data_IF_307756180870
#
_entry.id   IF_307756180870
#
_cell.length_a   1.000
_cell.length_b   1.000
_cell.length_c   1.000
_cell.angle_alpha   90.00
_cell.angle_beta   90.00
_cell.angle_gamma   90.00
#
_symmetry.space_group_name_H-M   'P 1'
#
loop_
_entity.id
_entity.type
_entity.pdbx_description
1 polymer ?
#
# COMPACT_ATOMS: atom_id res chain seq x y z
N UNK A 1 -57.38 -69.18 -30.23
CA UNK A 1 -55.99 -68.92 -30.79
C UNK A 1 -55.83 -67.84 -30.45
N UNK A 2 -55.83 -66.93 -29.25
CA UNK A 2 -55.35 -65.56 -29.63
C UNK A 2 -53.83 -65.14 -29.45
N UNK A 3 -53.84 -64.20 -30.40
CA UNK A 3 -52.40 -63.57 -30.49
C UNK A 3 -52.39 -62.28 -29.40
N UNK A 4 -50.84 -62.03 -28.64
CA UNK A 4 -51.27 -60.99 -28.04
C UNK A 4 -50.51 -59.55 -28.73
N UNK A 5 -50.95 -58.63 -28.63
CA UNK A 5 -50.26 -57.41 -28.98
C UNK A 5 -48.68 -57.28 -28.16
N UNK A 6 -47.88 -56.59 -28.80
CA UNK A 6 -46.41 -56.45 -28.45
C UNK A 6 -47.30 -54.53 -28.20
N UNK A 7 -46.63 -54.07 -27.47
CA UNK A 7 -46.77 -52.88 -26.64
C UNK A 7 -45.72 -51.56 -26.99
N UNK A 8 -45.13 -51.36 -27.79
CA UNK A 8 -43.79 -50.45 -27.92
C UNK A 8 -43.60 -49.39 -26.72
N UNK A 9 -42.63 -48.94 -26.17
CA UNK A 9 -42.61 -47.94 -25.33
C UNK A 9 -41.36 -46.79 -25.86
N UNK A 10 -41.99 -45.68 -26.55
CA UNK A 10 -40.93 -44.82 -26.75
C UNK A 10 -40.43 -44.22 -25.62
N UNK A 11 -39.28 -44.10 -25.19
CA UNK A 11 -38.50 -43.56 -24.40
C UNK A 11 -38.06 -42.61 -25.08
N UNK A 12 -38.47 -41.04 -24.47
CA UNK A 12 -38.02 -39.59 -24.61
C UNK A 12 -37.04 -39.56 -23.99
N UNK A 13 -36.06 -39.05 -24.43
CA UNK A 13 -34.46 -38.40 -23.82
C UNK A 13 -34.89 -36.82 -23.82
N UNK A 14 -34.90 -36.46 -22.81
CA UNK A 14 -35.29 -35.39 -22.50
C UNK A 14 -33.81 -34.73 -22.51
N UNK A 15 -33.24 -33.82 -23.35
CA UNK A 15 -31.95 -33.68 -23.17
C UNK A 15 -32.55 -31.74 -22.55
N UNK A 16 -31.95 -31.67 -21.21
CA UNK A 16 -31.87 -30.49 -21.04
C UNK A 16 -30.26 -29.86 -20.93
N UNK A 17 -30.38 -28.81 -21.88
CA UNK A 17 -29.72 -27.81 -22.00
C UNK A 17 -29.68 -26.70 -20.54
N UNK A 18 -28.53 -27.26 -20.05
CA UNK A 18 -27.69 -26.41 -18.98
C UNK A 18 -27.47 -25.05 -19.98
N UNK A 19 -28.51 -23.74 -19.71
CA UNK A 19 -28.13 -22.73 -19.76
C UNK A 19 -26.65 -21.65 -18.74
N UNK A 20 -26.06 -22.44 -19.36
CA UNK A 20 -25.01 -21.70 -18.49
C UNK A 20 -24.68 -20.07 -17.94
N UNK A 21 -25.30 -19.84 -17.18
CA UNK A 21 -25.13 -18.27 -16.82
C UNK A 21 -23.83 -17.60 -17.15
N UNK A 22 -23.29 -16.68 -18.03
CA UNK A 22 -22.25 -16.50 -18.31
C UNK A 22 -22.25 -15.05 -16.98
N UNK A 23 -21.78 -15.12 -15.67
CA UNK A 23 -21.54 -13.93 -14.63
C UNK A 23 -20.73 -13.16 -15.59
N UNK A 24 -21.28 -11.73 -15.74
CA UNK A 24 -21.07 -10.94 -15.99
C UNK A 24 -19.35 -10.75 -15.23
N UNK A 25 -18.13 -10.11 -16.35
CA UNK A 25 -17.00 -9.88 -15.83
C UNK A 25 -16.89 -8.54 -14.70
N UNK A 26 -16.62 -9.32 -13.40
CA UNK A 26 -16.12 -7.82 -12.43
C UNK A 26 -15.95 -6.76 -13.30
N UNK A 27 -16.47 -5.53 -13.23
CA UNK A 27 -15.38 -4.48 -13.59
C UNK A 27 -14.24 -4.54 -13.09
N UNK A 28 -12.99 -3.42 -13.73
CA UNK A 28 -11.48 -3.84 -13.27
C UNK A 28 -11.99 -2.54 -12.20
N UNK A 29 -11.36 -2.72 -11.29
CA UNK A 29 -11.26 -1.15 -10.00
C UNK A 29 -10.05 -0.03 -10.64
N UNK A 30 -10.76 1.05 -10.90
CA UNK A 30 -9.99 2.10 -11.49
C UNK A 30 -8.71 2.62 -10.38
N UNK A 31 -7.60 2.68 -10.95
CA UNK A 31 -6.42 3.14 -9.84
C UNK A 31 -6.07 4.24 -10.51
N UNK A 32 -5.77 5.45 -9.97
CA UNK A 32 -4.23 5.98 -10.21
C UNK A 32 -3.36 5.94 -9.66
N UNK A 33 -2.13 5.85 -10.31
CA UNK A 33 -1.02 5.75 -9.69
C UNK A 33 0.16 6.91 -10.61
N UNK A 34 -0.17 7.49 -9.08
CA UNK A 34 0.35 9.51 -9.09
C UNK A 34 2.08 8.76 -8.83
N UNK A 35 3.06 9.51 -9.99
CA UNK A 35 4.59 9.25 -9.99
C UNK A 35 5.31 10.70 -10.29
N UNK A 36 6.98 10.45 -10.45
CA UNK A 36 7.44 11.44 -11.42
C UNK A 36 8.65 11.73 -10.84
N UNK A 37 8.72 12.06 -9.48
CA UNK A 37 9.74 12.68 -8.63
C UNK A 37 10.14 11.42 -7.35
N UNK A 38 11.28 11.59 -7.21
CA UNK A 38 11.65 10.98 -5.92
C UNK A 38 12.99 11.86 -5.50
N UNK A 39 13.33 11.69 -4.37
CA UNK A 39 14.63 12.09 -3.52
C UNK A 39 15.76 11.51 -3.94
N UNK A 40 16.83 11.89 -3.29
CA UNK A 40 18.17 11.54 -3.53
C UNK A 40 18.44 10.00 -3.30
N UNK A 41 17.50 9.51 -2.24
CA UNK A 41 17.50 7.74 -2.15
C UNK A 41 16.88 7.22 -2.77
N UNK A 42 15.66 7.37 -3.55
CA UNK A 42 14.88 6.77 -4.06
C UNK A 42 14.38 6.95 -5.84
N UNK A 43 13.86 5.47 -6.08
CA UNK A 43 14.41 5.67 -7.98
C UNK A 43 12.56 5.21 -8.01
N UNK A 44 11.73 6.32 -8.42
CA UNK A 44 10.74 6.68 -8.91
C UNK A 44 10.29 5.86 -10.20
N UNK A 45 11.48 5.99 -11.28
CA UNK A 45 11.41 5.12 -12.90
C UNK A 45 11.72 3.35 -12.68
N UNK A 46 12.17 3.06 -11.70
CA UNK A 46 12.06 1.89 -11.50
C UNK A 46 10.79 0.97 -10.78
N UNK A 47 10.57 1.68 -9.71
CA UNK A 47 9.48 1.03 -8.65
C UNK A 47 7.91 1.28 -9.61
N UNK A 48 7.61 2.53 -10.16
CA UNK A 48 6.59 2.76 -10.37
C UNK A 48 6.37 1.74 -11.26
N UNK A 49 6.74 1.32 -12.76
CA UNK A 49 7.00 0.86 -13.74
C UNK A 49 6.18 -0.49 -12.89
N UNK A 50 7.36 -1.55 -11.72
CA UNK A 50 7.29 -2.59 -11.14
C UNK A 50 5.25 -2.33 -10.19
N UNK A 51 4.97 -1.19 -9.60
CA UNK A 51 4.11 -1.25 -9.48
C UNK A 51 2.84 -1.28 -9.75
N UNK A 52 3.23 -0.63 -11.24
CA UNK A 52 2.14 -0.56 -12.09
C UNK A 52 1.70 -2.08 -12.26
N UNK A 53 3.33 -2.90 -13.09
CA UNK A 53 2.74 -4.32 -13.22
C UNK A 53 2.33 -5.51 -12.50
N UNK A 54 2.57 -4.84 -11.13
CA UNK A 54 2.28 -5.90 -9.91
C UNK A 54 0.74 -6.05 -9.82
N UNK A 55 -0.39 -4.64 -9.71
CA UNK A 55 -1.32 -4.40 -10.43
C UNK A 55 -2.11 -4.85 -11.10
N UNK A 56 -1.69 -4.69 -12.20
CA UNK A 56 -2.52 -5.08 -13.73
C UNK A 56 -2.22 -6.71 -13.78
N UNK A 57 -1.24 -7.36 -12.81
CA UNK A 57 -0.95 -9.11 -13.43
C UNK A 57 -2.18 -9.40 -12.00
N UNK A 58 -2.74 -8.60 -10.85
CA UNK A 58 -3.52 -9.30 -10.17
C UNK A 58 -5.41 -9.43 -11.07
N UNK A 59 -5.22 -8.74 -12.35
CA UNK A 59 -6.29 -8.88 -13.17
C UNK A 59 -7.71 -8.15 -12.60
N UNK A 60 -7.37 -7.79 -11.21
CA UNK A 60 -8.63 -6.65 -10.19
C UNK A 60 -8.69 -5.01 -10.92
N UNK A 61 -7.60 -4.42 -11.41
CA UNK A 61 -6.95 -3.48 -11.51
C UNK A 61 -6.88 -3.05 -13.31
N UNK A 62 -7.82 -1.75 -13.15
CA UNK A 62 -7.18 -0.97 -14.74
C UNK A 62 -6.27 0.38 -14.23
N UNK A 63 -5.31 0.41 -14.34
CA UNK A 63 -4.35 1.23 -13.75
C UNK A 63 -4.06 2.39 -14.86
N UNK A 64 -4.52 3.51 -14.62
CA UNK A 64 -3.45 4.77 -15.20
C UNK A 64 -2.66 5.72 -14.47
N UNK A 65 -1.76 6.15 -15.26
CA UNK A 65 -0.42 6.65 -14.43
C UNK A 65 -0.36 8.12 -15.23
N UNK A 66 -0.08 9.06 -13.55
CA UNK A 66 -0.27 10.62 -14.20
C UNK A 66 1.20 10.72 -13.55
N UNK A 67 2.02 11.00 -14.74
CA UNK A 67 3.45 11.30 -14.14
C UNK A 67 3.68 12.94 -13.75
N UNK A 68 4.22 13.41 -12.54
CA UNK A 68 4.63 14.78 -12.48
C UNK A 68 5.06 15.40 -13.30
N UNK A 69 5.54 16.62 -13.48
CA UNK A 69 6.83 17.05 -14.28
C UNK A 69 8.07 16.87 -13.57
N UNK A 70 9.15 16.56 -14.54
CA UNK A 70 10.66 16.12 -13.75
C UNK A 70 11.28 17.22 -12.53
N UNK A 71 11.74 16.98 -11.76
CA UNK A 71 12.17 17.37 -10.93
C UNK A 71 13.23 18.67 -11.28
N UNK A 72 13.09 19.77 -10.80
CA UNK A 72 13.46 20.64 -11.08
C UNK A 72 14.37 21.02 -10.15
N UNK A 73 15.60 21.85 -10.09
CA UNK A 73 16.92 22.15 -8.99
C UNK A 73 15.99 23.19 -8.55
N UNK A 74 15.86 24.32 -8.24
CA UNK A 74 14.51 25.07 -7.72
C UNK A 74 13.94 24.63 -6.36
N UNK A 75 13.95 25.40 -5.80
CA UNK A 75 13.64 25.10 -4.30
C UNK A 75 11.41 25.41 -4.40
N UNK A 76 11.63 26.19 -5.49
CA UNK A 76 9.98 26.16 -6.11
C UNK A 76 9.66 25.66 -7.25
N UNK A 77 9.30 24.48 -7.37
CA UNK A 77 8.55 24.06 -8.63
C UNK A 77 7.48 24.23 -9.15
N UNK A 78 7.27 25.29 -10.54
CA UNK A 78 5.72 25.21 -10.67
C UNK A 78 5.13 23.60 -11.48
N UNK A 79 3.83 23.10 -10.33
CA UNK A 79 3.15 22.02 -9.97
C UNK A 79 2.10 22.24 -10.98
N UNK A 80 1.52 23.46 -11.45
CA UNK A 80 0.56 24.03 -11.88
C UNK A 80 0.22 23.03 -13.10
N UNK A 81 0.77 22.93 -14.04
CA UNK A 81 0.60 21.74 -15.25
C UNK A 81 0.10 20.02 -14.74
N UNK A 82 0.43 19.81 -13.59
CA UNK A 82 -0.17 18.42 -12.87
C UNK A 82 -1.72 18.73 -12.59
N UNK A 83 -2.68 18.02 -12.78
CA UNK A 83 -4.03 18.20 -12.35
C UNK A 83 -4.56 17.30 -12.67
N UNK A 84 -4.13 15.58 -12.22
CA UNK A 84 -5.01 14.62 -12.29
C UNK A 84 -6.90 15.16 -12.03
N UNK A 85 -7.89 14.04 -12.67
CA UNK A 85 -8.95 14.19 -12.39
C UNK A 85 -8.91 12.89 -11.01
N UNK A 86 -8.98 13.15 -9.92
CA UNK A 86 -8.67 11.72 -8.75
C UNK A 86 -10.68 11.80 -8.92
N UNK A 87 -11.19 11.92 -9.14
CA UNK A 87 -12.63 11.65 -8.86
C UNK A 87 -13.09 10.35 -9.78
N UNK A 88 -12.31 10.34 -10.98
CA UNK A 88 -12.81 9.29 -11.74
C UNK A 88 -11.29 8.21 -11.44
N UNK A 89 -11.30 7.89 -10.65
CA UNK A 89 -10.65 6.41 -10.11
C UNK A 89 -11.33 5.81 -8.33
N UNK A 90 -11.43 5.00 -8.40
CA UNK A 90 -11.27 4.69 -6.87
C UNK A 90 -10.60 4.43 -6.22
N UNK A 91 -9.14 4.40 -6.56
CA UNK A 91 -8.15 4.71 -5.48
C UNK A 91 -7.10 5.14 -6.23
N UNK A 92 -6.25 6.18 -5.54
CA UNK A 92 -5.12 7.05 -5.85
C UNK A 92 -3.64 5.76 -5.35
N UNK A 93 -2.61 5.74 -5.78
CA UNK A 93 -1.70 4.67 -5.34
C UNK A 93 -0.43 6.19 -5.38
N UNK A 94 0.08 6.60 -4.57
CA UNK A 94 1.23 7.36 -4.43
C UNK A 94 2.76 6.33 -5.01
N UNK A 95 3.57 6.42 -5.59
CA UNK A 95 4.91 6.08 -5.68
C UNK A 95 5.75 7.68 -5.97
N UNK A 96 5.64 8.23 -5.19
CA UNK A 96 5.85 9.81 -5.06
C UNK A 96 6.55 10.19 -3.85
N UNK A 97 7.68 11.09 -4.16
CA UNK A 97 8.27 11.90 -2.93
C UNK A 97 8.77 13.05 -3.69
N UNK A 98 8.56 13.69 -4.12
CA UNK A 98 8.44 15.22 -4.92
C UNK A 98 8.30 16.35 -3.99
N UNK A 99 8.25 17.87 -4.95
CA UNK A 99 7.51 18.87 -5.01
C UNK A 99 6.05 18.53 -4.71
N UNK A 100 5.44 19.62 -3.63
CA UNK A 100 4.04 19.59 -3.01
C UNK A 100 3.47 19.88 -4.66
N UNK A 101 2.13 19.56 -4.53
CA UNK A 101 1.20 19.82 -5.32
C UNK A 101 0.54 21.03 -5.53
N UNK A 102 0.13 21.90 -6.50
CA UNK A 102 -0.58 23.11 -6.74
C UNK A 102 -1.78 22.95 -5.68
N UNK A 103 -2.31 24.57 -5.04
CA UNK A 103 -3.03 24.55 -4.00
C UNK A 103 -4.47 23.88 -4.64
N UNK A 104 -4.78 24.30 -5.74
CA UNK A 104 -6.30 23.54 -6.41
C UNK A 104 -5.88 22.03 -6.02
N UNK A 105 -4.81 21.61 -6.67
CA UNK A 105 -4.86 20.20 -6.94
C UNK A 105 -4.55 19.11 -5.17
N UNK A 106 -4.00 20.18 -4.29
CA UNK A 106 -4.27 19.71 -3.20
C UNK A 106 -5.69 19.48 -2.64
N UNK A 107 -6.56 20.57 -2.84
CA UNK A 107 -7.57 20.75 -1.97
C UNK A 107 -8.28 19.70 -3.06
N UNK A 108 -8.42 19.35 -4.39
CA UNK A 108 -9.29 18.86 -4.74
C UNK A 108 -9.14 16.93 -4.82
N UNK A 109 -7.54 16.42 -4.20
CA UNK A 109 -7.12 15.51 -3.02
C UNK A 109 -7.61 15.14 -2.28
N UNK A 110 -7.49 16.37 -1.34
CA UNK A 110 -8.35 16.33 0.41
C UNK A 110 -9.49 15.73 -0.06
N UNK A 111 -10.44 16.72 -0.81
CA UNK A 111 -12.17 16.52 -1.10
C UNK A 111 -11.93 15.02 -1.49
N UNK A 112 -11.16 14.26 -2.51
CA UNK A 112 -11.02 13.01 -3.29
C UNK A 112 -11.07 11.89 -1.91
N UNK A 113 -10.26 12.23 -1.08
CA UNK A 113 -10.31 11.37 -0.30
C UNK A 113 -11.11 11.54 0.74
N UNK A 114 -11.75 12.74 1.89
CA UNK A 114 -12.38 12.91 2.35
C UNK A 114 -13.86 12.72 2.14
N UNK A 115 -14.07 12.71 0.94
CA UNK A 115 -15.32 11.95 0.37
C UNK A 115 -15.58 10.57 -0.39
N UNK A 116 -14.57 9.65 0.09
CA UNK A 116 -14.66 7.86 0.13
C UNK A 116 -13.86 7.60 -0.97
N UNK A 117 -12.88 8.48 -1.51
CA UNK A 117 -11.68 7.64 -2.27
C UNK A 117 -10.70 7.27 -1.85
N UNK A 118 -10.35 6.29 -2.16
CA UNK A 118 -9.25 5.17 -1.93
C UNK A 118 -7.57 5.96 -2.28
N UNK A 119 -6.97 5.87 -0.77
CA UNK A 119 -5.31 6.39 -0.73
C UNK A 119 -4.57 4.91 -0.61
N UNK A 120 -3.52 4.79 -1.36
CA UNK A 120 -2.21 3.65 -0.81
C UNK A 120 -1.38 4.60 -0.92
N UNK A 121 -0.81 4.86 0.01
CA UNK A 121 0.79 5.55 0.36
C UNK A 121 1.99 4.36 0.18
N UNK A 122 3.05 4.10 -0.47
CA UNK A 122 3.84 3.44 -0.75
C UNK A 122 4.85 3.96 -0.38
N UNK A 123 5.96 3.27 0.62
CA UNK A 123 7.33 3.50 1.39
C UNK A 123 7.57 5.08 1.25
N UNK A 124 8.13 5.71 -0.01
CA UNK A 124 9.05 6.33 -0.14
C UNK A 124 8.01 7.76 -0.20
N UNK A 125 6.71 7.15 -0.57
CA UNK A 125 5.07 8.45 -0.79
C UNK A 125 5.16 9.03 1.29
N UNK A 126 5.69 8.17 2.32
CA UNK A 126 5.53 8.43 3.79
C UNK A 126 6.37 10.09 3.84
N UNK A 127 7.32 10.09 3.08
CA UNK A 127 8.33 11.22 3.07
C UNK A 127 7.95 12.22 2.60
N UNK A 128 6.42 12.71 1.58
CA UNK A 128 6.32 13.26 1.00
C UNK A 128 5.54 14.49 1.61
N UNK A 129 5.42 15.58 1.27
CA UNK A 129 4.22 16.77 1.04
C UNK A 129 4.60 17.25 2.80
N UNK A 130 5.40 17.44 3.34
CA UNK A 130 5.76 17.61 4.96
C UNK A 130 5.39 19.21 5.43
N UNK A 131 4.82 19.81 4.91
CA UNK A 131 4.02 21.41 4.92
C UNK A 131 2.68 20.80 4.86
N UNK A 132 1.89 19.37 4.24
CA UNK A 132 0.92 19.49 3.88
C UNK A 132 -0.05 18.83 5.10
N UNK A 133 -0.65 19.29 5.92
CA UNK A 133 -1.02 19.41 7.63
C UNK A 133 -2.36 18.20 6.79
N UNK A 134 -2.98 18.25 6.17
CA UNK A 134 -4.20 17.32 6.02
C UNK A 134 -3.48 15.85 5.39
N UNK A 135 -2.46 15.62 4.45
CA UNK A 135 -1.93 15.00 3.59
C UNK A 135 -1.13 13.73 4.68
N UNK A 136 -0.83 15.13 6.08
CA UNK A 136 0.15 14.18 7.59
C UNK A 136 -0.93 13.43 8.49
N UNK A 137 -1.92 14.28 8.06
CA UNK A 137 -3.44 13.18 9.22
C UNK A 137 -4.05 11.95 8.10
N UNK A 138 -3.82 12.33 6.54
CA UNK A 138 -4.33 10.45 5.63
C UNK A 138 -3.72 9.57 5.99
N UNK A 139 -1.95 9.83 5.94
CA UNK A 139 -1.09 8.77 6.15
C UNK A 139 -0.30 8.30 7.85
N UNK A 140 -1.25 9.32 8.40
CA UNK A 140 -0.66 8.44 9.86
C UNK A 140 0.21 9.10 10.51
N UNK A 141 1.63 8.94 10.29
CA UNK A 141 2.84 8.84 10.36
C UNK A 141 3.80 9.07 8.86
N UNK A 142 4.86 9.91 8.95
CA UNK A 142 5.61 9.50 8.03
C UNK A 142 7.10 9.62 8.76
N UNK A 143 8.08 9.74 7.33
CA UNK A 143 9.67 9.28 7.76
C UNK A 143 10.75 11.14 7.58
N UNK A 144 9.22 12.36 8.13
CA UNK A 144 9.81 13.70 7.74
C UNK A 144 10.92 14.31 8.42
N UNK A 145 12.06 14.48 8.01
CA UNK A 145 13.43 14.63 8.57
C UNK A 145 14.93 14.61 7.78
N UNK A 146 15.20 15.46 7.48
CA UNK A 146 16.01 16.12 6.92
C UNK A 146 16.93 15.89 5.91
N UNK A 147 16.50 14.95 5.46
CA UNK A 147 16.19 14.39 3.30
C UNK A 147 16.64 15.71 2.40
N UNK A 148 15.61 16.22 3.02
CA UNK A 148 15.86 17.35 1.63
C UNK A 148 15.86 19.06 2.11
N UNK A 149 16.56 19.98 1.43
CA UNK A 149 16.67 21.16 2.06
C UNK A 149 15.53 21.46 2.00
N UNK A 150 14.90 22.37 3.18
CA UNK A 150 13.54 23.13 3.32
C UNK A 150 12.60 21.83 4.28
N UNK A 151 12.96 20.73 4.11
CA UNK A 151 12.20 19.55 5.26
C UNK A 151 12.56 19.38 6.19
N UNK A 152 13.78 20.10 6.61
CA UNK A 152 14.84 19.61 7.93
C UNK A 152 13.82 19.80 9.63
N UNK A 153 12.92 20.92 9.20
CA UNK A 153 12.25 21.30 10.74
C UNK A 153 10.79 20.80 10.63
N UNK A 154 10.88 19.57 10.10
CA UNK A 154 9.74 18.73 10.28
C UNK A 154 9.38 18.30 11.24
N UNK A 155 10.47 16.84 11.95
CA UNK A 155 10.33 15.95 12.98
C UNK A 155 10.28 16.22 14.35
N UNK A 156 10.19 17.91 14.68
CA UNK A 156 9.89 18.40 15.91
C UNK A 156 8.61 18.66 15.93
N UNK A 157 7.78 18.98 14.92
CA UNK A 157 6.24 19.23 15.11
C UNK A 157 5.56 18.25 14.81
N UNK A 158 5.92 16.95 13.93
CA UNK A 158 5.22 15.98 13.47
C UNK A 158 4.33 15.11 14.04
N UNK A 159 4.20 14.94 15.74
CA UNK A 159 3.73 14.67 16.62
C UNK A 159 4.16 12.96 17.05
N UNK A 160 3.30 12.22 17.77
CA UNK A 160 4.12 11.17 18.42
C UNK A 160 4.37 9.96 16.82
N UNK A 161 5.29 9.38 17.85
CA UNK A 161 5.83 7.73 16.70
C UNK A 161 4.51 6.57 17.36
N UNK A 162 4.62 6.26 16.16
CA UNK A 162 3.38 4.93 16.65
C UNK A 162 4.13 3.61 17.14
N UNK A 163 4.08 3.09 18.38
CA UNK A 163 4.69 1.80 19.21
C UNK A 163 3.66 0.60 19.59
N UNK A 164 4.09 -0.39 19.32
CA UNK A 164 3.54 -1.52 19.12
C UNK A 164 4.09 -2.24 21.05
N UNK A 165 3.54 -1.94 22.13
CA UNK A 165 3.70 -2.55 23.15
C UNK A 165 2.77 -2.90 24.24
N UNK A 166 2.83 -3.94 24.77
CA UNK A 166 2.02 -5.07 25.42
C UNK A 166 0.45 -5.36 24.83
N UNK A 167 0.76 -5.43 23.43
CA UNK A 167 -0.27 -6.13 23.07
C UNK A 167 -0.90 -5.07 22.24
N UNK A 168 -0.62 -3.48 22.35
CA UNK A 168 -1.68 -2.69 21.94
C UNK A 168 -0.59 -1.96 21.38
N UNK A 169 -1.51 -0.72 20.75
CA UNK A 169 -0.79 0.60 20.26
C UNK A 169 -0.64 1.72 21.09
N UNK A 170 0.84 1.95 21.02
CA UNK A 170 0.81 3.19 21.65
C UNK A 170 1.69 4.30 21.16
N UNK A 171 0.89 5.54 21.70
CA UNK A 171 1.47 6.95 21.40
C UNK A 171 2.66 7.25 21.95
N UNK A 172 4.09 7.53 21.62
CA UNK A 172 5.18 7.37 21.66
C UNK A 172 5.60 9.32 21.41
N UNK A 173 5.18 10.26 22.69
CA UNK A 173 5.82 11.23 22.39
C UNK A 173 7.74 11.50 22.97
N UNK A 174 8.30 10.79 24.02
CA UNK A 174 9.33 10.99 24.60
C UNK A 174 10.56 10.53 24.48
N UNK A 175 9.99 9.30 23.59
CA UNK A 175 11.53 8.95 22.85
C UNK A 175 12.30 9.83 22.35
N UNK A 176 13.32 9.81 22.07
CA UNK A 176 14.34 10.72 20.94
C UNK A 176 14.53 10.08 19.98
N UNK A 177 14.43 10.75 18.93
CA UNK A 177 15.07 10.07 17.28
C UNK A 177 14.38 10.69 16.14
N UNK A 178 14.54 10.63 14.82
CA UNK A 178 14.34 10.87 14.10
C UNK A 178 14.13 9.32 13.46
N UNK A 179 13.00 9.61 11.97
CA UNK A 179 13.35 8.81 11.02
C UNK A 179 14.40 8.02 10.48
N UNK A 180 14.17 6.70 10.70
CA UNK A 180 15.51 6.05 10.01
C UNK A 180 15.37 4.48 10.24
N UNK A 181 16.12 3.70 9.38
CA UNK A 181 16.20 2.16 9.12
C UNK A 181 17.40 1.82 9.59
N UNK A 182 17.39 0.37 9.78
CA UNK A 182 18.76 -0.79 9.92
C UNK A 182 18.94 -0.75 8.32
N UNK A 183 20.49 -1.13 7.95
CA UNK A 183 20.20 -1.95 6.31
C UNK A 183 19.59 -2.76 6.49
N UNK A 184 19.75 -2.82 4.84
CA UNK A 184 18.41 -3.73 4.23
C UNK A 184 18.65 -5.50 4.68
N UNK A 185 17.35 -6.29 5.42
CA UNK A 185 17.58 -7.50 5.67
C UNK A 185 16.34 -8.34 5.53
N UNK A 186 16.35 -9.30 5.87
CA UNK A 186 14.93 -10.47 5.96
C UNK A 186 14.48 -9.97 7.42
N UNK A 187 12.91 -9.76 7.53
CA UNK A 187 12.84 -9.86 8.96
C UNK A 187 11.23 -10.39 9.31
N UNK A 188 10.84 -10.27 10.53
CA UNK A 188 9.60 -11.00 10.99
C UNK A 188 8.69 -10.17 10.93
N UNK A 189 7.50 -9.96 10.42
CA UNK A 189 6.29 -9.23 10.50
C UNK A 189 5.25 -9.82 10.96
N UNK A 190 4.52 -9.56 11.98
CA UNK A 190 3.52 -10.07 12.91
C UNK A 190 2.33 -9.02 12.90
N UNK A 191 1.06 -9.99 12.64
CA UNK A 191 -0.05 -9.57 12.45
C UNK A 191 -0.82 -8.69 13.91
N UNK A 192 -1.49 -7.70 13.84
CA UNK A 192 -1.54 -6.90 14.70
C UNK A 192 -3.50 -6.63 14.84
N UNK A 193 -4.06 -6.89 13.27
CA UNK A 193 -5.21 -6.76 12.93
C UNK A 193 -6.04 -8.12 12.50
N UNK A 194 -5.81 -8.93 12.94
CA UNK A 194 -6.30 -10.67 12.10
C UNK A 194 -7.81 -10.50 11.80
N UNK A 195 -8.64 -9.26 11.67
CA UNK A 195 -9.86 -9.78 11.49
C UNK A 195 -10.21 -8.20 10.74
N UNK A 196 -9.45 -7.06 10.41
CA UNK A 196 -9.03 -6.62 9.32
C UNK A 196 -9.31 -7.09 7.66
N UNK A 197 -10.02 -6.36 6.87
CA UNK A 197 -9.89 -7.07 5.74
C UNK A 197 -8.85 -7.43 4.76
N UNK A 198 -8.03 -6.56 5.12
CA UNK A 198 -6.88 -6.95 4.18
C UNK A 198 -5.58 -8.09 4.87
N UNK A 199 -5.95 -8.37 6.34
CA UNK A 199 -5.19 -8.93 7.23
C UNK A 199 -5.51 -10.69 6.92
N UNK A 200 -7.37 -10.56 6.70
CA UNK A 200 -7.72 -11.86 6.91
C UNK A 200 -7.19 -12.77 6.08
N UNK A 201 -7.02 -13.76 6.58
CA UNK A 201 -6.06 -15.45 6.00
C UNK A 201 -4.89 -15.30 5.79
N UNK A 202 -4.46 -14.43 5.95
CA UNK A 202 -3.02 -14.21 6.39
C UNK A 202 -2.19 -15.22 7.52
N UNK A 203 -0.89 -15.65 7.37
CA UNK A 203 -0.76 -15.95 8.60
C UNK A 203 -0.70 -15.38 9.61
N UNK A 204 -0.11 -15.35 10.87
CA UNK A 204 -0.55 -14.24 12.53
C UNK A 204 1.23 -13.77 11.85
N UNK A 205 2.06 -14.59 11.22
CA UNK A 205 3.68 -13.81 11.14
C UNK A 205 3.99 -14.12 9.84
N UNK A 206 4.97 -13.61 9.64
CA UNK A 206 5.82 -14.10 8.06
C UNK A 206 7.16 -13.23 8.14
N UNK A 207 8.15 -13.71 7.23
CA UNK A 207 9.48 -13.34 6.79
C UNK A 207 8.98 -12.86 5.36
N UNK A 208 9.59 -11.11 5.43
CA UNK A 208 9.84 -10.16 4.18
C UNK A 208 11.15 -10.34 4.16
N UNK A 209 11.36 -10.18 2.73
CA UNK A 209 12.66 -10.48 1.57
C UNK A 209 13.34 -9.09 2.16
N UNK A 210 14.45 -9.00 2.44
CA UNK A 210 15.57 -7.55 2.17
C UNK A 210 15.14 -6.67 2.16
N UNK A 211 14.61 -6.14 3.13
CA UNK A 211 14.31 -4.75 2.61
C UNK A 211 13.92 -3.72 3.80
N UNK A 212 14.37 -2.45 3.36
CA UNK A 212 14.81 -1.31 4.93
C UNK A 212 13.28 -1.50 5.86
N UNK A 213 13.73 -1.18 7.34
CA UNK A 213 12.71 -1.33 8.42
C UNK A 213 12.36 0.23 8.89
N UNK A 214 11.47 0.29 8.18
CA UNK A 214 11.31 1.74 8.66
C UNK A 214 10.67 2.00 10.07
N UNK A 215 11.70 3.04 10.95
CA UNK A 215 11.59 3.39 12.15
C UNK A 215 11.12 4.93 12.62
N UNK A 216 10.71 5.04 13.79
CA UNK A 216 10.58 6.19 14.36
C UNK A 216 9.80 6.87 13.27
N UNK A 217 8.87 6.71 12.83
CA UNK A 217 8.39 7.35 11.65
C UNK A 217 7.15 8.26 12.64
N UNK A 218 6.79 9.41 12.53
CA UNK A 218 6.09 10.46 13.29
C UNK A 218 5.03 10.97 12.75
N UNK A 219 3.96 11.20 13.29
CA UNK A 219 2.76 11.62 12.34
C UNK A 219 1.52 12.52 13.81
N UNK A 220 0.58 12.81 13.05
CA UNK A 220 -0.71 12.77 14.27
C UNK A 220 -1.33 11.69 14.36
N UNK A 221 -0.54 10.86 13.71
CA UNK A 221 -1.21 9.17 14.19
C UNK A 221 -2.89 9.11 14.90
N UNK A 222 -3.80 10.33 13.91
CA UNK A 222 -5.29 10.28 13.85
C UNK A 222 -5.73 9.00 13.06
N UNK A 223 -6.77 8.31 13.93
CA UNK A 223 -7.60 7.42 13.40
C UNK A 223 -6.83 6.38 12.73
N UNK A 224 -5.64 5.54 13.25
CA UNK A 224 -4.58 4.62 12.51
C UNK A 224 -5.07 3.85 13.54
N UNK A 225 -5.41 2.29 11.99
CA UNK A 225 -5.19 0.92 12.83
C UNK A 225 -3.83 0.21 12.23
N UNK A 226 -3.11 0.29 13.28
CA UNK A 226 -1.83 -1.00 12.86
C UNK A 226 -2.01 -2.26 12.61
N UNK A 227 -2.27 -3.05 11.21
CA UNK A 227 -1.86 -4.26 10.76
C UNK A 227 -1.06 -4.72 11.13
N UNK A 228 0.01 -4.54 10.73
CA UNK A 228 1.52 -5.18 11.35
C UNK A 228 2.15 -4.52 11.98
N UNK A 229 3.37 -4.98 12.11
CA UNK A 229 4.74 -4.60 12.79
C UNK A 229 5.81 -5.64 12.48
N UNK A 230 7.04 -4.64 12.38
CA UNK A 230 8.41 -5.35 12.79
C UNK A 230 9.13 -5.19 13.70
N UNK A 231 9.89 -6.09 14.20
CA UNK A 231 11.01 -5.16 15.37
C UNK A 231 12.14 -4.75 14.58
N UNK A 232 12.57 -3.93 14.73
CA UNK A 232 13.59 -2.92 14.63
C UNK A 232 15.34 -3.46 15.41
N UNK A 233 15.90 -4.52 14.93
CA UNK A 233 16.98 -5.36 16.41
C UNK A 233 18.12 -4.31 16.28
N UNK A 234 17.88 -4.20 17.99
CA UNK A 234 19.29 -3.32 18.42
C UNK A 234 20.54 -4.02 18.16
N UNK A 235 20.79 -5.05 17.81
CA UNK A 235 21.92 -5.34 17.17
C UNK A 235 22.55 -5.11 15.80
N UNK A 236 21.48 -4.58 15.50
CA UNK A 236 21.86 -3.44 14.03
C UNK A 236 22.24 -2.26 13.95
N UNK A 237 22.17 -1.01 13.89
CA UNK A 237 22.63 -0.01 13.57
C UNK A 237 21.41 0.95 13.23
N UNK A 238 21.00 1.78 13.93
CA UNK A 238 19.68 2.28 13.82
C UNK A 238 18.32 1.09 14.07
N UNK A 239 19.09 0.06 14.60
CA UNK A 239 17.70 -0.71 15.39
C UNK A 239 16.85 0.31 16.70
N UNK A 240 15.69 0.21 16.41
CA UNK A 240 15.33 0.94 17.73
C UNK A 240 14.59 -0.13 19.21
N UNK A 241 14.81 -1.30 18.80
CA UNK A 241 14.20 -2.36 19.38
C UNK A 241 12.98 -2.48 20.24
N UNK A 242 12.39 -1.78 19.32
CA UNK A 242 10.72 -1.42 19.18
C UNK A 242 10.33 -2.52 17.72
N UNK A 243 8.53 -2.93 18.34
CA UNK A 243 7.63 -3.06 17.17
C UNK A 243 7.40 -2.20 16.48
N UNK A 244 7.85 -1.96 15.52
CA UNK A 244 7.54 -0.28 14.77
C UNK A 244 6.22 -1.00 13.37
N UNK A 245 5.47 -0.06 12.99
CA UNK A 245 4.03 -0.39 12.27
C UNK A 245 4.68 -0.59 11.21
N UNK A 246 4.57 -1.42 10.65
CA UNK A 246 5.24 -1.81 8.94
C UNK A 246 3.72 -1.44 7.91
N UNK A 247 2.34 -1.80 8.47
CA UNK A 247 1.36 -1.85 7.27
C UNK A 247 0.51 -1.27 8.14
N UNK A 248 -0.24 0.12 8.38
CA UNK A 248 -1.58 0.69 8.40
C UNK A 248 -2.42 0.79 7.65
N UNK A 249 -3.61 1.04 8.01
CA UNK A 249 -5.54 1.33 7.67
C UNK A 249 -5.69 2.86 8.56
N UNK A 250 -5.93 3.73 8.00
CA UNK A 250 -6.28 5.17 8.52
C UNK A 250 -7.62 5.33 7.97
N UNK A 251 -8.18 5.85 8.75
CA UNK A 251 -9.64 6.91 7.98
C UNK A 251 -9.68 7.77 7.93
N UNK A 252 -9.94 8.46 7.02
CA UNK A 252 -9.87 10.11 6.90
C UNK A 252 -11.29 10.66 5.92
N UNK A 253 -12.11 11.21 6.82
CA UNK A 253 -13.35 11.51 6.57
C UNK A 253 -13.97 10.22 6.24
N UNK A 254 -14.52 9.74 5.09
CA UNK A 254 -15.32 8.72 4.44
C UNK A 254 -14.58 7.72 3.88
N UNK A 255 -13.11 8.30 3.47
CA UNK A 255 -11.74 7.90 2.58
C UNK A 255 -11.05 6.84 3.49
N UNK A 256 -10.44 5.50 3.20
CA UNK A 256 -9.49 4.81 2.85
C UNK A 256 -8.31 4.47 2.62
N UNK A 257 -7.40 4.61 4.05
CA UNK A 257 -6.09 4.86 3.18
C UNK A 257 -5.20 3.77 3.78
N UNK A 258 -4.47 3.34 3.02
CA UNK A 258 -3.55 1.98 3.14
C UNK A 258 -1.95 2.85 3.02
N UNK A 259 -1.49 2.36 4.04
CA UNK A 259 0.12 2.82 4.08
C UNK A 259 0.72 1.72 4.54
N UNK A 260 1.79 1.20 3.24
CA UNK A 260 2.30 0.40 3.41
C UNK A 260 3.95 0.56 3.50
N UNK A 261 4.89 0.71 4.41
CA UNK A 261 6.35 1.33 3.96
C UNK A 261 7.31 0.17 3.87
N UNK A 262 7.07 -1.15 2.65
CA UNK A 262 7.61 -1.86 2.36
C UNK A 262 7.84 -1.69 0.74
N UNK A 263 9.14 -2.12 0.53
CA UNK A 263 9.07 -1.84 -1.06
C UNK A 263 10.30 -0.91 -1.42
N UNK A 264 11.34 -0.76 -0.30
CA UNK A 264 12.24 0.19 -0.67
C UNK A 264 13.07 -0.04 -2.67
N UNK A 265 13.22 0.74 -2.74
CA UNK A 265 13.96 1.15 -4.47
C UNK A 265 15.31 2.34 -4.00
N UNK A 266 16.28 1.80 -3.94
CA UNK A 266 17.53 2.38 -3.61
C UNK A 266 17.50 3.51 -5.32
N UNK A 267 17.96 4.71 -5.02
CA UNK A 267 18.62 6.19 -6.17
C UNK A 267 19.20 5.22 -7.55
N UNK A 268 20.14 4.15 -6.94
CA UNK A 268 20.73 3.53 -8.28
C UNK A 268 20.64 1.98 -8.40
N UNK A 269 19.42 1.82 -7.60
CA UNK A 269 19.41 0.37 -8.40
C UNK A 269 17.77 0.02 -8.96
N UNK A 270 18.47 -0.92 -9.80
CA UNK A 270 17.52 -1.31 -11.24
C UNK A 270 17.20 -2.96 -10.80
N UNK A 271 16.50 -3.62 -11.75
CA UNK A 271 15.40 -4.77 -11.44
C UNK A 271 17.14 -5.88 -11.06
N UNK A 272 16.17 -6.76 -10.78
CA UNK A 272 15.58 -7.35 -10.26
C UNK A 272 15.51 -6.35 -8.62
N UNK A 273 14.25 -6.24 -8.22
CA UNK A 273 14.16 -5.63 -6.90
C UNK A 273 13.65 -6.57 -5.58
N UNK A 274 14.61 -7.08 -5.23
CA UNK A 274 13.89 -8.26 -3.80
C UNK A 274 12.90 -7.64 -3.06
N UNK A 275 12.56 -6.97 -2.19
CA UNK A 275 11.65 -6.09 -1.69
C UNK A 275 10.44 -6.42 -2.48
N UNK A 276 10.50 -5.44 -3.53
CA UNK A 276 9.10 -5.40 -4.22
C UNK A 276 8.65 -7.17 -4.92
N UNK A 277 9.75 -7.95 -5.32
CA UNK A 277 9.54 -9.02 -5.32
C UNK A 277 8.69 -10.25 -4.52
N UNK A 278 9.35 -9.38 -2.84
CA UNK A 278 8.50 -10.50 -1.79
C UNK A 278 7.05 -10.72 -2.20
N UNK A 279 6.67 -11.64 -1.96
CA UNK A 279 4.93 -12.11 -2.49
C UNK A 279 4.23 -11.55 -1.35
N UNK A 280 4.92 -11.28 0.05
CA UNK A 280 3.96 -10.58 0.75
C UNK A 280 3.57 -8.76 0.45
N UNK A 281 4.81 -8.30 0.10
CA UNK A 281 4.04 -6.97 -0.76
C UNK A 281 3.43 -6.87 -1.70
N UNK A 282 3.80 -7.74 -2.76
CA UNK A 282 2.86 -7.68 -3.72
C UNK A 282 1.48 -8.36 -3.13
N UNK A 283 1.08 -9.15 -2.04
CA UNK A 283 -0.38 -9.34 -1.66
C UNK A 283 -0.51 -8.26 -1.29
N UNK A 284 0.29 -7.72 -0.11
CA UNK A 284 -0.49 -6.29 0.37
C UNK A 284 -0.75 -5.28 -0.23
N UNK A 285 0.07 -5.03 -1.22
CA UNK A 285 -0.05 -3.78 -2.36
C UNK A 285 -1.54 -4.06 -2.60
N UNK A 286 -1.72 -5.21 -3.60
CA UNK A 286 -2.86 -5.78 -4.31
C UNK A 286 -4.07 -5.85 -3.47
N UNK A 287 -4.41 -6.44 -2.06
CA UNK A 287 -5.55 -6.19 -1.14
C UNK A 287 -5.24 -5.08 -0.35
N UNK A 288 -4.81 -4.11 -0.50
CA UNK A 288 -4.37 -2.92 0.48
C UNK A 288 -4.81 -1.90 -0.62
N UNK A 289 -4.77 -1.54 -1.79
CA UNK A 289 -5.27 -1.05 -3.02
C UNK A 289 -6.89 -1.58 -3.34
N UNK A 290 -7.52 -2.88 -2.86
CA UNK A 290 -8.79 -3.46 -3.17
C UNK A 290 -9.52 -2.81 -2.47
N UNK A 291 -8.73 -2.86 -0.90
CA UNK A 291 -9.74 -2.64 0.36
C UNK A 291 -9.77 -0.99 0.25
N UNK A 292 -8.28 -0.25 -0.15
CA UNK A 292 -8.70 1.25 -0.02
C UNK A 292 -9.84 1.76 -1.45
N UNK A 293 -10.14 1.25 -2.15
CA UNK A 293 -11.23 1.19 -3.21
C UNK A 293 -11.91 0.94 -3.01
N UNK A 294 -12.63 0.02 -2.14
CA UNK A 294 -13.98 -0.67 -1.88
C UNK A 294 -14.10 -1.12 -0.74
N UNK A 295 -13.52 -1.05 0.52
CA UNK A 295 -13.56 -1.33 1.98
C UNK A 295 -13.73 -2.82 1.66
N UNK A 296 -13.64 -3.69 0.95
CA UNK A 296 -13.56 -5.17 0.79
C UNK A 296 -12.17 -6.09 0.46
N UNK A 297 -12.02 -7.08 0.33
CA UNK A 297 -10.84 -7.86 -0.03
C UNK A 297 -11.10 -9.06 -0.49
N UNK A 298 -11.49 -9.16 -1.95
CA UNK A 298 -11.14 -10.78 -2.40
C UNK A 298 -10.72 -11.38 -3.19
N UNK A 299 -9.11 -10.74 -3.17
CA UNK A 299 -7.69 -11.13 -3.48
C UNK A 299 -7.55 -12.34 -2.57
N UNK A 300 -7.27 -13.58 -3.32
CA UNK A 300 -6.58 -14.71 -2.06
C UNK A 300 -5.33 -14.14 -1.63
N UNK A 301 -5.13 -15.04 -0.72
CA UNK A 301 -3.59 -15.47 -0.24
C UNK A 301 -3.12 -16.57 -0.75
N UNK A 302 -1.98 -16.49 -1.56
CA UNK A 302 -1.41 -17.48 -2.64
C UNK A 302 -1.05 -18.56 -1.84
N UNK A 303 -0.80 -19.76 -2.36
CA UNK A 303 0.20 -20.80 -1.81
C UNK A 303 1.71 -20.62 -1.34
N UNK A 304 2.24 -19.96 -1.97
CA UNK A 304 3.65 -19.27 -1.94
C UNK A 304 3.75 -18.22 -0.86
N UNK A 305 2.76 -17.92 -0.28
CA UNK A 305 2.66 -16.93 0.91
C UNK A 305 4.02 -17.10 2.08
N UNK A 306 4.94 -16.40 2.37
CA UNK A 306 5.91 -17.13 2.71
C UNK A 306 5.51 -17.31 4.22
N UNK A 307 6.39 -17.97 4.94
CA UNK A 307 6.00 -18.30 6.35
C UNK A 307 6.95 -17.59 7.61
N UNK A 308 6.95 -17.76 8.72
CA UNK A 308 7.35 -17.78 9.93
C UNK A 308 8.86 -17.74 10.08
N UNK A 309 9.24 -18.56 8.94
CA UNK A 309 10.67 -19.29 8.93
C UNK A 309 11.42 -18.92 7.70
N UNK A 310 10.49 -18.39 6.92
CA UNK A 310 10.96 -18.16 5.25
C UNK A 310 10.58 -17.45 4.54
N UNK A 311 10.93 -16.76 3.53
CA UNK A 311 10.53 -15.64 3.01
C UNK A 311 10.55 -16.18 1.16
N UNK A 312 9.39 -15.57 0.74
CA UNK A 312 9.41 -15.92 -0.63
C UNK A 312 9.61 -15.20 -1.53
N UNK A 313 10.07 -14.82 -2.84
CA UNK A 313 10.10 -14.34 -3.86
C UNK A 313 10.15 -14.56 -5.33
N UNK A 314 9.71 -13.87 -5.69
CA UNK A 314 8.92 -14.39 -7.26
C UNK A 314 9.93 -13.67 -8.62
#
# INVERSE_FOLDING_TARGET
MLRPAAAAVLLGAAIALASGSVLPAQSRIKVLLVTGQSNQYHNWEVSSPIVRRLLDESGHFDVAVATTPPKGAAPNQDMSSFAPKFSDFQAVVLDYEGFEFAPPVKQAFVDYVKNGGGLVVLHAADNAFPGWAEYNEMIGVGGWGGFTPGYANRTQTAGPKIRWRDGKMVLDNDTPGTAQHPAPHDYLITVRAPDHPIMKGLPPAWMHASDELYSNLRGPAKNVTVLATAMAPTSMPNGTGENEPIVMAITYGKGRVFHDTLGHVGAKQKEPIVPMQSVDYIVLLQRGTEWAATGAVTIPVPRDFPTADKTSVR
#
